data_IF_716710000587
#
_entry.id   IF_716710000587
#
_cell.length_a   1.000
_cell.length_b   1.000
_cell.length_c   1.000
_cell.angle_alpha   90.00
_cell.angle_beta   90.00
_cell.angle_gamma   90.00
#
_symmetry.space_group_name_H-M   'P 1'
#
loop_
_entity.id
_entity.type
_entity.pdbx_description
1 polymer ?
#
# COMPACT_ATOMS: atom_id res chain seq x y z
N UNK A 1 35.61 -18.83 58.07
CA UNK A 1 35.20 -18.97 56.65
C UNK A 1 34.30 -18.38 56.36
N UNK A 2 34.04 -17.15 55.97
CA UNK A 2 32.80 -16.02 55.61
C UNK A 2 32.99 -15.92 54.21
N UNK A 3 31.85 -16.67 53.44
CA UNK A 3 31.62 -16.53 51.94
C UNK A 3 30.82 -15.16 51.97
N UNK A 4 31.33 -13.98 51.10
CA UNK A 4 30.68 -12.76 50.41
C UNK A 4 29.39 -13.40 49.55
N UNK A 5 28.28 -13.25 49.62
CA UNK A 5 27.39 -12.92 48.65
C UNK A 5 27.44 -11.69 47.81
N UNK A 6 27.79 -11.36 46.60
CA UNK A 6 28.25 -10.25 46.37
C UNK A 6 26.58 -10.56 45.14
N UNK A 7 25.52 -9.91 45.59
CA UNK A 7 24.60 -9.23 44.85
C UNK A 7 24.89 -8.61 43.73
N UNK A 8 25.63 -8.07 42.30
CA UNK A 8 25.25 -7.76 41.82
C UNK A 8 23.63 -7.50 40.76
N UNK A 9 23.51 -6.00 41.54
CA UNK A 9 22.55 -5.35 40.97
C UNK A 9 22.66 -5.21 39.17
N UNK A 10 21.92 -5.79 38.29
CA UNK A 10 22.13 -5.46 37.05
C UNK A 10 21.28 -3.88 36.92
N UNK A 11 21.83 -3.04 36.67
CA UNK A 11 20.98 -1.34 36.69
C UNK A 11 20.08 -1.99 35.11
N UNK A 12 18.82 -2.01 35.28
CA UNK A 12 18.46 -1.93 33.78
C UNK A 12 18.08 -0.62 33.27
N UNK A 13 18.62 -0.05 32.87
CA UNK A 13 19.08 1.20 31.97
C UNK A 13 17.38 1.41 31.19
N UNK A 14 16.98 2.73 31.46
CA UNK A 14 15.85 2.83 30.64
C UNK A 14 15.67 2.53 29.35
N UNK A 15 14.51 1.50 28.78
CA UNK A 15 13.99 1.07 27.66
C UNK A 15 13.90 2.14 27.15
N UNK A 16 14.93 2.93 26.22
CA UNK A 16 14.31 4.03 24.92
C UNK A 16 12.85 3.36 23.93
N UNK A 17 11.94 3.18 24.41
CA UNK A 17 11.18 2.79 22.99
C UNK A 17 11.39 3.64 22.08
N UNK A 18 11.30 2.99 20.66
CA UNK A 18 11.87 3.31 19.68
C UNK A 18 10.75 4.55 19.19
N UNK A 19 11.03 5.58 18.57
CA UNK A 19 9.75 6.90 18.29
C UNK A 19 8.93 5.91 17.24
N UNK A 20 7.53 6.04 17.30
CA UNK A 20 6.58 5.30 16.28
C UNK A 20 7.22 5.76 14.73
N UNK A 21 7.39 4.72 13.88
CA UNK A 21 7.59 5.38 12.62
C UNK A 21 6.17 5.68 12.02
N UNK A 22 6.75 7.23 11.77
CA UNK A 22 5.31 7.68 10.94
C UNK A 22 5.33 7.32 9.37
N UNK A 23 4.62 6.67 8.55
CA UNK A 23 4.73 6.08 7.76
C UNK A 23 3.61 7.66 6.83
N UNK A 24 4.42 8.13 5.25
CA UNK A 24 3.48 9.42 4.69
C UNK A 24 3.50 8.51 3.37
N UNK A 25 2.38 8.95 2.50
CA UNK A 25 2.54 8.26 1.38
C UNK A 25 2.37 9.32 0.23
N UNK A 26 2.37 9.64 -1.05
CA UNK A 26 2.49 10.35 -2.19
C UNK A 26 2.42 10.21 -3.15
N UNK A 27 2.18 10.22 -4.38
CA UNK A 27 2.58 9.57 -5.52
C UNK A 27 3.69 9.57 -6.29
N UNK A 28 4.21 8.73 -7.05
CA UNK A 28 5.49 8.93 -8.17
C UNK A 28 5.62 9.73 -8.83
N UNK A 29 6.61 10.12 -9.07
CA UNK A 29 7.02 11.43 -9.94
C UNK A 29 8.25 10.48 -10.54
N UNK A 30 8.85 11.14 -11.93
CA UNK A 30 9.74 10.76 -12.41
C UNK A 30 11.28 10.56 -12.16
N UNK A 31 11.44 11.25 -11.36
CA UNK A 31 12.63 10.93 -10.30
C UNK A 31 12.70 10.10 -9.36
N UNK A 32 11.66 9.67 -9.25
CA UNK A 32 11.60 7.87 -8.76
C UNK A 32 12.02 6.70 -9.54
N UNK A 33 11.84 6.82 -10.32
CA UNK A 33 12.38 5.50 -11.74
C UNK A 33 13.31 4.75 -10.74
N UNK A 34 14.51 5.02 -10.61
CA UNK A 34 15.35 4.42 -9.58
C UNK A 34 15.31 3.47 -8.82
N UNK A 35 14.00 3.88 -8.11
CA UNK A 35 12.88 3.45 -6.56
C UNK A 35 12.39 2.11 -7.34
N UNK A 36 11.38 2.62 -8.40
CA UNK A 36 11.05 1.54 -8.50
C UNK A 36 11.37 0.45 -9.49
N UNK A 37 12.43 0.41 -10.00
CA UNK A 37 13.08 -0.18 -10.57
C UNK A 37 13.81 -1.10 -9.68
N UNK A 38 14.40 -0.68 -8.24
CA UNK A 38 14.54 -1.16 -7.48
C UNK A 38 13.71 -2.30 -6.83
N UNK A 39 12.79 -1.53 -6.45
CA UNK A 39 11.60 -2.54 -5.58
C UNK A 39 11.12 -3.61 -6.76
N UNK A 40 11.26 -3.49 -8.24
CA UNK A 40 10.46 -4.54 -8.83
C UNK A 40 11.14 -5.70 -9.39
N UNK A 41 12.52 -5.17 -9.30
CA UNK A 41 14.08 -5.97 -9.92
C UNK A 41 13.70 -7.43 -9.84
N UNK A 42 13.15 -8.20 -8.73
CA UNK A 42 13.11 -9.38 -8.83
C UNK A 42 12.02 -10.49 -10.06
N UNK A 43 10.98 -9.73 -10.94
CA UNK A 43 9.60 -9.96 -11.15
C UNK A 43 10.23 -10.11 -12.81
N UNK A 44 10.77 -9.89 -13.68
CA UNK A 44 10.69 -9.01 -14.92
C UNK A 44 12.27 -9.29 -15.73
N UNK A 45 12.73 -9.18 -16.90
CA UNK A 45 13.75 -8.97 -17.50
C UNK A 45 13.79 -7.72 -17.23
N UNK A 46 15.01 -6.93 -17.10
CA UNK A 46 15.51 -5.57 -16.91
C UNK A 46 14.99 -4.91 -18.13
N UNK A 47 15.07 -5.07 -19.23
CA UNK A 47 14.51 -4.11 -20.49
C UNK A 47 12.61 -4.23 -20.33
N UNK A 48 12.01 -4.99 -19.89
CA UNK A 48 10.72 -5.28 -19.89
C UNK A 48 10.36 -3.95 -18.75
N UNK A 49 10.96 -4.22 -17.36
CA UNK A 49 10.51 -4.07 -16.29
C UNK A 49 11.01 -2.55 -16.52
N UNK A 50 12.09 -1.65 -17.30
CA UNK A 50 12.30 -0.06 -17.23
C UNK A 50 11.08 0.22 -18.55
N UNK A 51 10.66 -0.54 -19.35
CA UNK A 51 9.97 -0.25 -20.61
C UNK A 51 8.04 -0.16 -19.51
N UNK A 52 7.64 -0.79 -18.26
CA UNK A 52 6.61 -0.90 -17.64
C UNK A 52 6.93 0.16 -16.84
N UNK A 53 7.77 0.87 -16.58
CA UNK A 53 8.01 1.64 -15.08
C UNK A 53 7.88 2.76 -16.19
N UNK A 54 8.45 3.09 -17.02
CA UNK A 54 8.65 4.21 -17.88
C UNK A 54 7.18 4.91 -18.35
N UNK A 55 6.42 3.39 -18.81
CA UNK A 55 5.04 3.83 -18.91
C UNK A 55 4.03 4.47 -18.05
N UNK A 56 4.10 3.71 -16.81
CA UNK A 56 3.53 4.30 -15.38
C UNK A 56 3.72 5.60 -15.20
N UNK A 57 4.80 5.89 -15.11
CA UNK A 57 5.55 7.04 -14.92
C UNK A 57 4.81 8.67 -15.94
N UNK A 58 4.99 7.85 -17.04
CA UNK A 58 4.79 8.94 -18.44
C UNK A 58 3.23 9.37 -18.74
N UNK A 59 2.69 8.72 -17.87
CA UNK A 59 0.95 8.04 -17.99
C UNK A 59 0.00 8.34 -16.61
N UNK A 60 0.56 9.43 -15.35
CA UNK A 60 0.04 9.54 -13.92
C UNK A 60 -1.16 9.35 -13.97
N UNK A 61 -2.02 10.06 -15.18
CA UNK A 61 -3.51 10.23 -14.74
C UNK A 61 -4.20 8.99 -15.72
N UNK A 62 -3.62 7.72 -15.88
CA UNK A 62 -4.25 6.54 -16.35
C UNK A 62 -3.07 5.54 -15.66
N UNK A 63 -2.45 5.67 -15.24
CA UNK A 63 -1.63 4.58 -14.25
C UNK A 63 -0.72 5.17 -12.77
N UNK A 64 -1.42 6.31 -11.99
CA UNK A 64 -1.16 6.79 -10.78
C UNK A 64 -0.39 5.58 -9.60
N UNK A 65 0.70 6.13 -8.90
CA UNK A 65 1.30 4.98 -8.44
C UNK A 65 1.79 5.59 -7.33
N UNK A 66 1.29 5.03 -6.11
CA UNK A 66 1.22 5.57 -4.45
C UNK A 66 3.06 5.03 -4.00
N UNK A 67 3.80 5.91 -3.51
CA UNK A 67 4.98 5.54 -2.92
C UNK A 67 4.59 5.34 -1.29
N UNK A 68 5.02 4.78 -0.78
CA UNK A 68 4.86 4.69 1.16
C UNK A 68 6.28 4.93 1.58
N UNK A 69 6.82 5.75 2.48
CA UNK A 69 7.61 6.19 3.12
C UNK A 69 7.93 5.93 4.22
N UNK A 70 8.85 5.64 4.52
CA UNK A 70 8.92 5.34 6.60
C UNK A 70 10.34 6.22 7.08
N UNK A 71 10.09 7.38 7.15
CA UNK A 71 11.39 8.42 7.42
C UNK A 71 12.44 8.58 6.37
N UNK A 72 11.66 8.61 5.57
CA UNK A 72 12.39 9.06 4.15
C UNK A 72 12.73 7.78 2.93
N UNK A 73 12.74 6.33 3.40
CA UNK A 73 13.09 5.43 3.02
C UNK A 73 11.89 4.81 2.42
N UNK A 74 11.89 4.44 0.99
CA UNK A 74 10.92 3.71 0.50
C UNK A 74 10.37 2.23 1.18
N UNK A 75 9.33 2.30 1.27
CA UNK A 75 9.13 1.05 2.19
C UNK A 75 7.56 0.40 1.39
N UNK A 76 6.90 0.71 0.18
CA UNK A 76 5.81 0.18 -0.25
C UNK A 76 5.66 0.75 -1.73
N UNK A 77 5.72 0.42 -2.46
CA UNK A 77 4.34 0.78 -3.60
C UNK A 77 3.02 0.25 -4.10
N UNK A 78 2.42 1.12 -4.52
CA UNK A 78 0.81 0.79 -5.54
C UNK A 78 0.85 1.10 -6.62
N UNK A 79 1.43 0.77 -7.51
CA UNK A 79 0.86 0.49 -8.38
C UNK A 79 -0.68 0.71 -9.11
N UNK A 80 -1.39 1.14 -9.65
CA UNK A 80 -2.79 1.51 -10.07
C UNK A 80 -3.12 1.91 -11.37
N UNK A 81 -3.85 1.09 -11.82
CA UNK A 81 -4.49 1.16 -13.48
C UNK A 81 -6.14 2.04 -13.29
N UNK A 82 -6.37 2.89 -13.67
CA UNK A 82 -7.75 3.34 -13.70
C UNK A 82 -8.18 3.03 -14.75
N UNK A 83 -9.08 1.83 -14.76
CA UNK A 83 -10.09 1.52 -15.71
C UNK A 83 -11.79 1.53 -16.21
N UNK A 84 -12.23 1.82 -16.93
CA UNK A 84 -13.75 2.08 -17.25
C UNK A 84 -14.16 0.92 -17.37
N UNK A 85 -15.05 0.55 -16.33
CA UNK A 85 -15.80 -0.71 -15.70
C UNK A 85 -17.52 -0.82 -15.78
N UNK A 86 -17.93 -1.24 -16.87
CA UNK A 86 -18.94 -1.05 -17.65
C UNK A 86 -20.31 -1.98 -16.78
N UNK A 87 -19.50 -3.00 -16.01
CA UNK A 87 -20.84 -3.77 -15.30
C UNK A 87 -20.88 -2.96 -13.70
N UNK A 88 -20.05 -1.70 -13.11
CA UNK A 88 -20.09 -0.86 -12.16
C UNK A 88 -20.56 0.50 -12.53
N UNK A 89 -20.38 0.77 -13.90
CA UNK A 89 -20.86 2.05 -14.25
C UNK A 89 -19.97 3.21 -14.17
N UNK A 90 -18.83 2.94 -14.26
CA UNK A 90 -17.95 4.14 -13.87
C UNK A 90 -16.47 3.87 -14.33
N UNK A 91 -15.40 4.33 -13.62
CA UNK A 91 -14.12 4.64 -13.54
C UNK A 91 -13.65 3.61 -12.01
N UNK A 92 -12.52 2.69 -12.16
CA UNK A 92 -12.17 1.92 -11.03
C UNK A 92 -10.68 2.22 -10.92
N UNK A 93 -10.22 1.71 -9.65
CA UNK A 93 -9.13 2.10 -9.41
C UNK A 93 -8.54 0.37 -9.52
N UNK A 94 -8.01 -0.36 -10.39
CA UNK A 94 -7.66 -1.56 -10.57
C UNK A 94 -6.24 -1.71 -9.78
N UNK A 95 -5.83 -2.36 -8.61
CA UNK A 95 -4.29 -2.85 -8.26
C UNK A 95 -3.76 -4.31 -8.85
N UNK A 96 -3.27 -4.53 -9.60
CA UNK A 96 -3.07 -5.90 -10.58
C UNK A 96 -2.34 -6.61 -9.69
N UNK A 97 -1.38 -5.91 -9.24
CA UNK A 97 -0.52 -7.08 -8.07
C UNK A 97 -0.72 -6.45 -6.70
N UNK A 98 -1.83 -5.86 -6.45
CA UNK A 98 -1.89 -5.47 -4.72
C UNK A 98 -1.16 -4.41 -4.36
N UNK A 99 -0.64 -4.39 -2.93
CA UNK A 99 0.98 -3.53 -2.76
C UNK A 99 1.71 -3.99 -2.62
N UNK A 100 2.70 -3.80 -3.23
CA UNK A 100 4.06 -4.32 -2.78
C UNK A 100 4.83 -3.61 -1.77
N UNK A 101 4.57 -4.30 -0.64
CA UNK A 101 4.91 -3.74 0.46
C UNK A 101 6.52 -4.38 0.58
N UNK A 102 7.63 -3.47 0.92
CA UNK A 102 8.82 -4.01 0.71
C UNK A 102 9.04 -3.99 1.85
N UNK A 103 9.03 -3.17 2.59
CA UNK A 103 9.19 -3.47 4.31
C UNK A 103 7.99 -3.38 5.35
N UNK A 104 7.87 -3.46 6.58
CA UNK A 104 6.75 -2.66 7.17
C UNK A 104 5.55 -3.51 7.09
N UNK A 105 5.48 -4.56 6.34
CA UNK A 105 4.17 -5.42 5.79
C UNK A 105 2.71 -5.04 5.72
N UNK A 106 2.01 -5.41 7.14
CA UNK A 106 0.38 -4.60 6.93
C UNK A 106 0.69 -3.11 7.32
N UNK A 107 1.39 -2.49 7.74
CA UNK A 107 0.80 -1.61 7.90
C UNK A 107 1.04 -0.53 6.86
N UNK A 108 2.08 -1.04 5.74
CA UNK A 108 2.68 -0.44 4.54
C UNK A 108 1.20 -0.52 3.39
N UNK A 109 1.03 -1.92 3.55
CA UNK A 109 0.10 -2.00 2.85
C UNK A 109 -1.10 -1.55 3.20
N UNK A 110 -2.04 -1.01 4.47
CA UNK A 110 -2.61 -0.39 5.18
C UNK A 110 -2.86 1.26 4.57
N UNK A 111 -1.50 1.87 4.64
CA UNK A 111 -1.35 3.14 4.45
C UNK A 111 -1.49 3.38 2.97
N UNK A 112 -0.83 2.72 2.45
CA UNK A 112 -1.22 2.70 0.72
C UNK A 112 -2.73 2.32 0.59
N UNK A 113 -3.06 1.82 0.70
CA UNK A 113 -4.89 1.39 0.24
C UNK A 113 -5.49 2.25 1.19
N UNK A 114 -4.98 2.73 2.07
CA UNK A 114 -6.40 4.41 2.49
C UNK A 114 -5.71 5.80 1.70
N UNK A 115 -4.53 5.60 1.41
CA UNK A 115 -4.39 6.45 -0.10
C UNK A 115 -4.38 6.25 -1.16
N UNK A 116 -5.02 5.49 -2.01
CA UNK A 116 -5.36 5.21 -2.62
C UNK A 116 -7.05 5.14 -2.86
N UNK A 117 -8.09 4.73 -1.57
CA UNK A 117 -9.28 5.40 -1.30
C UNK A 117 -9.29 6.50 -0.77
N UNK A 118 -8.56 7.48 -0.67
CA UNK A 118 -8.72 8.70 -0.75
C UNK A 118 -8.35 9.29 -1.79
N UNK A 119 -7.45 8.71 -2.86
CA UNK A 119 -7.19 9.28 -4.24
C UNK A 119 -8.62 8.94 -4.84
N UNK A 120 -9.06 7.59 -5.20
CA UNK A 120 -10.44 7.34 -5.81
C UNK A 120 -11.53 8.20 -5.31
N UNK A 121 -11.69 8.80 -3.94
CA UNK A 121 -12.74 9.82 -3.74
C UNK A 121 -12.73 10.68 -4.20
N UNK A 122 -11.75 11.47 -3.95
CA UNK A 122 -11.68 12.91 -4.68
C UNK A 122 -11.30 12.92 -6.22
N UNK A 123 -11.37 11.97 -6.99
CA UNK A 123 -11.28 11.91 -8.38
C UNK A 123 -12.35 11.36 -8.83
N UNK A 124 -13.71 10.91 -8.29
CA UNK A 124 -14.79 10.54 -8.36
C UNK A 124 -14.79 9.01 -9.13
N UNK A 125 -13.88 8.28 -8.72
CA UNK A 125 -13.65 6.79 -8.93
C UNK A 125 -14.71 6.10 -7.89
N UNK A 126 -15.25 4.95 -8.59
CA UNK A 126 -16.41 4.66 -8.02
C UNK A 126 -15.93 3.44 -6.94
N UNK A 127 -14.82 2.62 -7.25
CA UNK A 127 -14.25 1.40 -6.18
C UNK A 127 -12.80 1.15 -6.84
N UNK A 128 -12.24 0.74 -5.79
CA UNK A 128 -11.17 0.14 -5.28
C UNK A 128 -11.37 -1.71 -5.39
N UNK A 129 -10.28 -2.09 -6.89
CA UNK A 129 -10.52 -3.43 -6.96
C UNK A 129 -8.90 -3.90 -6.77
N UNK A 130 -8.83 -4.87 -6.74
CA UNK A 130 -7.99 -5.91 -5.86
C UNK A 130 -7.93 -7.13 -6.95
N UNK A 131 -6.97 -8.26 -7.29
CA UNK A 131 -6.76 -9.19 -7.15
C UNK A 131 -7.27 -10.29 -6.12
N UNK A 132 -7.64 -11.51 -6.54
CA UNK A 132 -8.01 -12.34 -5.19
C UNK A 132 -6.85 -12.69 -4.17
N UNK A 133 -6.07 -12.94 -5.03
CA UNK A 133 -4.70 -13.53 -4.17
C UNK A 133 -3.40 -11.92 -3.40
N UNK A 134 -4.48 -10.75 -3.65
CA UNK A 134 -3.71 -9.86 -2.71
C UNK A 134 -3.79 -9.42 -1.18
N UNK A 135 -4.83 -10.23 -0.83
CA UNK A 135 -5.40 -10.42 0.46
C UNK A 135 -5.86 -11.82 1.21
N UNK A 136 -6.12 -11.86 2.29
CA UNK A 136 -6.55 -12.93 2.69
C UNK A 136 -8.17 -12.49 3.52
N UNK A 137 -9.19 -13.62 3.11
CA UNK A 137 -10.21 -12.75 3.62
C UNK A 137 -10.86 -12.32 4.92
N UNK A 138 -9.86 -13.02 5.31
CA UNK A 138 -10.28 -12.19 6.77
C UNK A 138 -9.58 -10.32 6.76
N UNK A 139 -8.72 -10.25 6.40
CA UNK A 139 -7.87 -8.86 5.90
C UNK A 139 -9.03 -8.19 4.93
N UNK A 140 -9.22 -8.52 3.96
CA UNK A 140 -10.03 -7.88 2.91
C UNK A 140 -11.43 -7.64 3.96
N UNK A 141 -12.08 -8.07 4.47
CA UNK A 141 -13.39 -8.24 5.64
C UNK A 141 -12.78 -6.67 6.36
N UNK A 142 -11.83 -7.06 6.95
CA UNK A 142 -11.47 -6.17 7.91
C UNK A 142 -10.83 -4.42 7.44
N UNK A 143 -10.27 -4.58 5.85
CA UNK A 143 -10.11 -3.61 4.86
C UNK A 143 -11.14 -2.72 4.22
N UNK A 144 -12.61 -3.44 4.73
CA UNK A 144 -13.77 -3.58 4.23
C UNK A 144 -13.68 -3.55 2.65
N UNK A 145 -13.53 -4.40 2.18
CA UNK A 145 -13.41 -5.37 0.91
C UNK A 145 -14.34 -6.14 0.88
N UNK A 146 -15.14 -6.71 -0.33
CA UNK A 146 -16.30 -7.93 -0.31
C UNK A 146 -15.58 -8.28 -1.90
N UNK A 147 -15.69 -9.75 -1.57
CA UNK A 147 -15.84 -10.48 -3.07
C UNK A 147 -17.22 -9.79 -4.16
N UNK A 148 -16.30 -9.51 -5.30
CA UNK A 148 -17.13 -9.23 -6.28
C UNK A 148 -17.79 -10.42 -7.10
N UNK A 149 -18.78 -10.62 -8.38
CA UNK A 149 -19.07 -11.45 -9.30
C UNK A 149 -18.06 -11.91 -9.92
N UNK A 150 -16.75 -11.52 -10.17
CA UNK A 150 -15.22 -11.98 -10.77
C UNK A 150 -14.64 -12.55 -9.88
N UNK A 151 -14.80 -12.39 -8.27
CA UNK A 151 -13.71 -13.19 -7.22
C UNK A 151 -12.67 -12.11 -7.32
N UNK A 152 -13.00 -11.08 -7.68
CA UNK A 152 -12.16 -10.06 -7.28
C UNK A 152 -12.42 -8.85 -6.04
N UNK A 153 -11.33 -8.57 -5.44
CA UNK A 153 -11.61 -8.08 -4.15
C UNK A 153 -12.31 -6.64 -4.53
N UNK A 154 -13.34 -6.30 -3.79
CA UNK A 154 -13.83 -4.61 -4.22
C UNK A 154 -14.57 -4.08 -3.00
N UNK A 155 -13.78 -2.83 -2.76
CA UNK A 155 -14.39 -1.62 -2.13
C UNK A 155 -14.88 -0.57 -2.34
N UNK A 156 -15.94 -0.18 -1.77
CA UNK A 156 -16.21 0.95 -2.32
C UNK A 156 -16.02 2.39 -2.66
N UNK A 157 -15.38 3.63 -2.80
CA UNK A 157 -14.79 4.60 -2.88
C UNK A 157 -15.62 5.90 -1.88
N UNK A 158 -16.79 5.34 -2.52
CA UNK A 158 -17.92 6.24 -2.06
C UNK A 158 -18.14 6.60 -0.41
N UNK A 159 -18.59 7.74 0.06
CA UNK A 159 -18.96 7.47 1.58
C UNK A 159 -20.02 6.89 1.68
N UNK A 160 -20.35 6.29 2.85
CA UNK A 160 -21.03 5.41 3.52
C UNK A 160 -22.41 6.70 3.33
N UNK A 161 -23.78 6.18 2.94
CA UNK A 161 -25.01 7.52 3.12
C UNK A 161 -24.98 7.87 4.48
N UNK A 162 -24.85 8.58 4.87
CA UNK A 162 -24.95 8.91 6.70
C UNK A 162 -26.90 8.41 6.63
N UNK A 163 -26.90 7.40 7.85
CA UNK A 163 -27.97 7.44 7.86
C UNK A 163 -28.58 8.51 8.73
N UNK A 164 -29.60 8.99 7.85
CA UNK A 164 -30.36 9.79 9.20
C UNK A 164 -31.55 9.21 9.68
N UNK A 165 -30.71 9.35 10.95
CA UNK A 165 -31.66 8.79 12.25
C UNK A 165 -32.79 9.68 12.52
#
# INVERSE_FOLDING_TARGET
MRALHDNGAFAQGPFLMPAPITLSTRLATPDDRPHLLAAAASAASPLQLAHAVDTLLAQPSVHPCFLVEAGGALVGVAPITLVPHLALGGLVAWLPVGVMALSGGVATRDAALAAVGEYARAHGILHVLLPPAALAAAEAAALGFATDASGCWRRSARPSPKSLG
#
